data_IF_984235838899
#
_entry.id   IF_984235838899
#
_cell.length_a   1.000
_cell.length_b   1.000
_cell.length_c   1.000
_cell.angle_alpha   90.00
_cell.angle_beta   90.00
_cell.angle_gamma   90.00
#
_symmetry.space_group_name_H-M   'P 1'
#
loop_
_entity.id
_entity.type
_entity.pdbx_description
1 polymer ?
#
# COMPACT_ATOMS: atom_id res chain seq x y z
N UNK A 1 3.49 0.61 21.25
CA UNK A 1 1.66 1.16 20.61
C UNK A 1 1.33 0.18 19.37
N UNK A 2 2.21 -0.01 18.51
CA UNK A 2 2.38 -0.41 17.18
C UNK A 2 1.88 -2.62 16.96
N UNK A 3 1.86 -3.11 18.20
CA UNK A 3 1.47 -4.14 17.72
C UNK A 3 0.04 -4.77 17.89
N UNK A 4 -1.27 -3.86 18.34
CA UNK A 4 -2.16 -4.27 18.59
C UNK A 4 -3.51 -3.43 16.90
N UNK A 5 -2.76 -2.35 16.50
CA UNK A 5 -3.06 -1.95 15.05
C UNK A 5 -2.82 -3.36 13.80
N UNK A 6 -1.63 -3.68 13.91
CA UNK A 6 -1.02 -4.47 12.88
C UNK A 6 -1.95 -6.22 13.43
N UNK A 7 -2.51 -6.45 14.53
CA UNK A 7 -3.06 -7.51 14.96
C UNK A 7 -4.67 -7.41 14.07
N UNK A 8 -5.07 -5.91 14.34
CA UNK A 8 -6.33 -5.97 13.70
C UNK A 8 -6.36 -6.05 12.08
N UNK A 9 -5.38 -5.65 11.72
CA UNK A 9 -5.35 -6.06 10.03
C UNK A 9 -5.40 -6.99 9.68
N UNK A 10 -4.96 -7.89 10.37
CA UNK A 10 -4.47 -9.55 10.07
C UNK A 10 -5.80 -10.50 10.45
N UNK A 11 -6.57 -10.09 11.50
CA UNK A 11 -8.00 -10.48 11.82
C UNK A 11 -8.99 -9.92 10.54
N UNK A 12 -8.76 -9.22 10.45
CA UNK A 12 -9.62 -8.49 8.97
C UNK A 12 -9.49 -8.90 7.62
N UNK A 13 -8.28 -9.11 7.32
CA UNK A 13 -8.38 -10.17 6.49
C UNK A 13 -8.43 -11.46 6.47
N UNK A 14 -7.87 -12.43 7.24
CA UNK A 14 -8.84 -13.43 7.59
C UNK A 14 -10.16 -13.88 7.47
N UNK A 15 -10.82 -12.53 8.22
CA UNK A 15 -12.57 -12.45 7.86
C UNK A 15 -13.05 -12.38 6.94
N UNK A 16 -12.30 -11.76 5.30
CA UNK A 16 -12.81 -11.76 4.23
C UNK A 16 -12.21 -13.05 3.62
N UNK A 17 -11.40 -13.61 3.74
CA UNK A 17 -11.03 -14.95 3.15
C UNK A 17 -12.08 -16.02 3.97
N UNK A 18 -12.61 -16.20 5.06
CA UNK A 18 -13.82 -17.04 5.64
C UNK A 18 -14.97 -16.59 4.53
N UNK A 19 -14.98 -15.37 4.15
CA UNK A 19 -16.37 -15.31 3.65
C UNK A 19 -16.47 -15.53 2.49
N UNK A 20 -15.15 -15.30 1.45
CA UNK A 20 -14.59 -15.81 -0.04
C UNK A 20 -15.13 -17.44 0.22
N UNK A 21 -14.36 -18.25 1.50
CA UNK A 21 -14.81 -19.40 0.88
C UNK A 21 -16.44 -19.75 1.59
N UNK A 22 -17.24 -19.07 2.28
CA UNK A 22 -18.18 -19.55 2.51
C UNK A 22 -19.08 -19.42 0.80
N UNK A 23 -19.04 -17.87 0.18
CA UNK A 23 -19.38 -18.01 -1.05
C UNK A 23 -19.18 -18.82 -1.80
N UNK A 24 -17.84 -19.82 -1.80
CA UNK A 24 -17.79 -20.81 -2.82
C UNK A 24 -18.33 -21.45 -2.43
N UNK A 25 -18.92 -22.26 -1.17
CA UNK A 25 -19.38 -23.28 -0.81
C UNK A 25 -20.94 -23.18 -1.33
N UNK A 26 -21.38 -22.08 -1.25
CA UNK A 26 -22.84 -22.06 -1.42
C UNK A 26 -22.97 -21.72 -3.11
N UNK A 27 -21.87 -21.43 -3.77
CA UNK A 27 -22.17 -21.62 -5.56
C UNK A 27 -21.91 -23.19 -5.73
N UNK A 28 -21.07 -23.77 -5.05
CA UNK A 28 -21.27 -25.06 -4.90
C UNK A 28 -22.45 -26.42 -5.02
N UNK A 29 -23.46 -25.73 -4.18
CA UNK A 29 -24.40 -26.09 -3.37
C UNK A 29 -25.65 -25.57 -4.49
N UNK A 30 -25.49 -24.54 -5.02
CA UNK A 30 -26.29 -23.95 -6.13
C UNK A 30 -26.21 -24.60 -7.53
N UNK A 31 -25.05 -25.27 -7.89
CA UNK A 31 -24.14 -25.69 -8.97
C UNK A 31 -25.09 -27.22 -8.84
N UNK A 32 -25.19 -27.58 -7.84
CA UNK A 32 -25.93 -29.23 -7.82
C UNK A 32 -27.58 -28.93 -7.42
N UNK A 33 -27.74 -27.93 -6.96
CA UNK A 33 -29.57 -27.58 -6.64
C UNK A 33 -30.01 -27.39 -8.35
N UNK A 34 -29.19 -26.88 -9.46
CA UNK A 34 -29.92 -26.65 -10.46
C UNK A 34 -29.59 -27.63 -12.07
N UNK A 35 -28.60 -28.74 -11.82
CA UNK A 35 -27.93 -29.32 -12.41
C UNK A 35 -28.46 -30.92 -11.72
N UNK A 36 -27.97 -31.32 -10.55
CA UNK A 36 -28.27 -32.75 -10.07
C UNK A 36 -27.00 -33.61 -10.16
N UNK A 37 -25.83 -33.17 -10.64
CA UNK A 37 -24.70 -33.59 -11.01
C UNK A 37 -24.26 -34.46 -9.81
N UNK A 38 -23.86 -35.88 -9.97
CA UNK A 38 -23.26 -36.29 -9.10
C UNK A 38 -21.86 -36.71 -9.35
N UNK A 39 -20.84 -36.83 -8.49
CA UNK A 39 -19.40 -37.15 -8.46
C UNK A 39 -19.75 -38.56 -8.44
N UNK A 40 -18.04 -38.77 -8.96
CA UNK A 40 -17.85 -40.32 -9.16
C UNK A 40 -18.32 -41.80 -7.92
N UNK A 41 -19.07 -42.35 -8.35
CA UNK A 41 -19.27 -43.50 -7.01
C UNK A 41 -20.74 -42.95 -6.68
N UNK A 42 -21.16 -42.00 -6.56
CA UNK A 42 -22.09 -41.44 -6.27
C UNK A 42 -24.08 -41.40 -7.10
N UNK A 43 -25.09 -42.22 -6.10
CA UNK A 43 -26.47 -42.02 -7.35
C UNK A 43 -26.96 -40.56 -7.02
N UNK A 44 -27.95 -39.79 -8.59
CA UNK A 44 -28.82 -39.06 -7.64
C UNK A 44 -30.46 -39.47 -7.92
N UNK A 45 -31.24 -39.14 -6.89
CA UNK A 45 -32.59 -38.81 -7.32
C UNK A 45 -33.05 -37.42 -6.97
N UNK A 46 -33.97 -37.24 -8.02
CA UNK A 46 -35.10 -35.54 -8.01
C UNK A 46 -36.12 -36.08 -7.70
N UNK A 47 -36.55 -34.96 -6.97
CA UNK A 47 -38.27 -35.06 -6.18
C UNK A 47 -38.57 -33.58 -6.40
N UNK A 48 -40.20 -32.90 -7.00
CA UNK A 48 -40.45 -31.87 -6.70
C UNK A 48 -40.89 -31.63 -5.35
N UNK A 49 -40.40 -30.62 -4.90
CA UNK A 49 -40.33 -29.81 -3.18
C UNK A 49 -40.78 -28.36 -3.30
N UNK A 50 -41.69 -28.15 -2.38
CA UNK A 50 -41.82 -26.17 -2.18
C UNK A 50 -41.80 -25.88 -1.49
N UNK A 51 -41.43 -24.53 -1.78
CA UNK A 51 -40.25 -23.54 -0.84
C UNK A 51 -41.38 -22.31 -0.63
N UNK A 52 -41.12 -22.46 1.02
CA UNK A 52 -42.18 -20.85 0.97
C UNK A 52 -42.34 -19.79 0.37
N UNK A 53 -41.24 -19.26 0.09
CA UNK A 53 -40.44 -18.67 -0.65
C UNK A 53 -40.69 -18.25 -2.31
N UNK A 54 -40.67 -19.21 -3.06
CA UNK A 54 -40.62 -19.23 -4.49
C UNK A 54 -41.17 -20.50 -5.32
N UNK A 55 -42.07 -21.01 -3.93
CA UNK A 55 -42.81 -21.96 -4.99
C UNK A 55 -42.01 -23.40 -5.14
N UNK A 56 -42.60 -24.16 -6.43
CA UNK A 56 -42.25 -25.97 -6.52
C UNK A 56 -40.76 -25.66 -7.23
N UNK A 57 -39.98 -26.13 -6.74
CA UNK A 57 -38.68 -26.26 -7.00
C UNK A 57 -38.29 -27.88 -7.12
N UNK A 58 -37.26 -28.52 -8.05
CA UNK A 58 -36.78 -29.90 -8.05
C UNK A 58 -35.64 -29.95 -7.15
N UNK A 59 -36.25 -30.34 -6.12
CA UNK A 59 -34.41 -31.10 -4.94
C UNK A 59 -34.02 -32.54 -6.03
N UNK A 60 -32.65 -32.17 -5.72
CA UNK A 60 -31.49 -33.11 -6.04
C UNK A 60 -31.31 -34.10 -4.48
N UNK A 61 -31.15 -35.00 -4.57
CA UNK A 61 -30.71 -35.90 -3.33
C UNK A 61 -29.27 -36.51 -3.85
N UNK A 62 -28.44 -36.57 -3.10
CA UNK A 62 -27.21 -37.25 -3.45
C UNK A 62 -26.85 -38.39 -2.59
N UNK A 63 -26.78 -40.09 -2.96
CA UNK A 63 -26.45 -41.17 -1.72
C UNK A 63 -25.60 -41.89 -2.49
N UNK A 64 -24.83 -42.86 -1.56
CA UNK A 64 -24.27 -43.86 -1.50
C UNK A 64 -25.18 -44.85 -1.42
N UNK A 65 -24.85 -46.49 -2.04
CA UNK A 65 -25.62 -47.84 -1.93
C UNK A 65 -24.60 -48.34 -1.65
N UNK A 66 -24.86 -49.06 0.50
CA UNK A 66 -23.23 -49.70 0.46
C UNK A 66 -24.15 -50.72 1.07
N UNK A 67 -23.91 -51.88 0.84
CA UNK A 67 -24.49 -53.58 1.17
C UNK A 67 -25.87 -53.16 1.06
N UNK A 68 -26.26 -52.92 -0.27
CA UNK A 68 -28.11 -52.49 -0.63
C UNK A 68 -28.99 -51.38 0.31
N UNK A 69 -28.22 -50.76 1.01
CA UNK A 69 -28.65 -49.75 2.11
C UNK A 69 -28.35 -48.40 1.36
N UNK A 70 -29.44 -47.15 1.08
CA UNK A 70 -29.33 -46.16 0.67
C UNK A 70 -28.92 -45.49 1.55
N UNK A 71 -27.65 -44.80 1.90
CA UNK A 71 -26.86 -43.77 3.12
C UNK A 71 -26.99 -42.20 1.99
N UNK A 72 -27.95 -41.21 2.22
CA UNK A 72 -27.82 -39.99 1.75
C UNK A 72 -26.85 -39.32 2.23
N UNK A 73 -26.17 -38.86 1.54
CA UNK A 73 -24.81 -37.17 1.78
C UNK A 73 -25.85 -36.27 1.67
N UNK A 74 -26.47 -36.16 0.98
CA UNK A 74 -27.23 -34.55 1.04
C UNK A 74 -27.98 -34.21 0.12
N UNK A 75 -29.03 -33.07 0.60
CA UNK A 75 -30.09 -32.95 -0.27
C UNK A 75 -29.78 -31.34 -0.84
N UNK A 76 -30.68 -31.14 -1.63
CA UNK A 76 -30.11 -29.77 -2.44
C UNK A 76 -31.55 -28.90 -2.15
N UNK A 77 -31.15 -27.57 -2.15
CA UNK A 77 -31.48 -26.23 -1.34
C UNK A 77 -32.29 -26.01 -2.12
N UNK A 78 -33.89 -25.07 -2.29
CA UNK A 78 -34.29 -23.86 -3.34
C UNK A 78 -33.25 -23.24 -3.91
N UNK A 79 -32.96 -23.36 -5.07
CA UNK A 79 -31.74 -22.45 -5.91
C UNK A 79 -32.34 -21.11 -5.82
N UNK A 80 -33.23 -20.49 -5.58
CA UNK A 80 -33.38 -19.31 -5.55
C UNK A 80 -33.30 -18.46 -4.28
N UNK A 81 -33.34 -19.38 -2.94
CA UNK A 81 -32.89 -19.33 -1.71
C UNK A 81 -31.41 -19.40 -1.59
N UNK A 82 -30.61 -20.09 -2.39
CA UNK A 82 -29.36 -20.06 -2.76
C UNK A 82 -29.04 -18.71 -3.23
N UNK A 83 -29.21 -18.81 -4.11
CA UNK A 83 -29.38 -17.22 -5.08
C UNK A 83 -29.25 -15.93 -4.07
N UNK A 84 -30.40 -15.70 -3.41
CA UNK A 84 -30.84 -14.70 -2.27
C UNK A 84 -29.30 -14.78 -0.84
N UNK A 85 -28.95 -16.29 -0.72
CA UNK A 85 -28.01 -16.47 0.33
C UNK A 85 -26.69 -16.00 -0.26
N UNK A 86 -26.67 -15.79 -1.37
CA UNK A 86 -25.10 -16.10 -2.19
C UNK A 86 -25.54 -14.29 -2.33
N UNK A 87 -25.86 -13.84 -2.95
CA UNK A 87 -26.12 -11.96 -2.88
C UNK A 87 -25.76 -11.22 -1.38
N UNK A 88 -27.00 -11.79 -0.53
CA UNK A 88 -26.38 -11.29 0.52
C UNK A 88 -24.90 -11.55 1.01
N UNK A 89 -24.49 -11.97 1.26
CA UNK A 89 -23.07 -12.87 1.51
C UNK A 89 -22.32 -11.92 0.69
N UNK A 90 -21.98 -11.67 -0.41
CA UNK A 90 -21.49 -10.93 -1.49
C UNK A 90 -20.96 -9.36 -1.04
N UNK A 91 -22.54 -9.22 -0.68
CA UNK A 91 -22.48 -7.53 -0.19
C UNK A 91 -22.11 -7.52 0.96
N UNK A 92 -22.03 -8.33 2.25
CA UNK A 92 -21.46 -8.44 3.32
C UNK A 92 -19.70 -8.52 2.98
N UNK A 93 -19.29 -9.72 1.76
CA UNK A 93 -17.67 -9.39 1.59
C UNK A 93 -17.35 -8.18 1.12
N UNK A 94 -18.02 -7.64 0.69
CA UNK A 94 -17.64 -6.18 -0.36
C UNK A 94 -17.53 -5.26 1.18
N UNK A 95 -18.54 -5.20 1.74
CA UNK A 95 -18.79 -4.49 2.77
C UNK A 95 -16.92 -4.66 4.33
N UNK A 96 -16.89 -5.75 4.03
CA UNK A 96 -15.65 -6.32 4.52
C UNK A 96 -14.37 -5.88 3.86
N UNK A 97 -14.27 -6.11 2.88
CA UNK A 97 -13.21 -5.72 1.59
C UNK A 97 -13.06 -4.36 2.21
N UNK A 98 -14.04 -2.80 1.51
CA UNK A 98 -13.84 -1.84 2.23
C UNK A 98 -13.63 -1.36 3.49
N UNK A 99 -13.95 -2.25 4.88
CA UNK A 99 -13.44 -1.62 6.08
C UNK A 99 -12.19 -2.10 5.98
N UNK A 100 -12.12 -3.04 5.83
CA UNK A 100 -10.35 -4.08 5.93
C UNK A 100 -9.43 -2.70 5.13
N UNK A 101 -9.75 -2.47 3.79
CA UNK A 101 -9.06 -0.93 3.08
C UNK A 101 -8.82 0.26 3.64
N UNK A 102 -9.86 0.60 3.92
CA UNK A 102 -10.12 1.76 5.23
C UNK A 102 -9.58 2.02 6.08
N UNK A 103 -9.43 0.49 7.09
CA UNK A 103 -8.56 0.87 8.32
C UNK A 103 -6.72 0.62 7.98
N UNK A 104 -6.52 0.17 6.67
CA UNK A 104 -5.23 -0.08 6.47
C UNK A 104 -4.51 1.66 5.93
N UNK A 105 -5.25 2.05 5.00
CA UNK A 105 -5.36 3.29 4.36
C UNK A 105 -4.96 4.30 6.57
N UNK A 106 -5.93 3.83 7.26
CA UNK A 106 -5.76 4.80 8.26
C UNK A 106 -4.54 4.59 9.02
N UNK A 107 -4.19 3.61 9.33
CA UNK A 107 -2.91 2.91 9.62
C UNK A 107 -1.74 3.17 9.15
N UNK A 108 -1.48 3.29 7.50
CA UNK A 108 -0.47 3.66 7.09
C UNK A 108 -0.32 4.99 7.27
N UNK A 109 -1.56 6.31 7.05
CA UNK A 109 -1.44 7.27 7.23
C UNK A 109 -0.89 8.10 8.31
N UNK A 110 -1.41 7.15 9.19
CA UNK A 110 -0.60 7.30 10.83
C UNK A 110 0.71 7.28 11.32
N UNK A 111 1.09 6.19 10.79
CA UNK A 111 2.76 5.05 10.41
C UNK A 111 3.17 6.76 10.23
N UNK A 112 2.52 7.21 9.11
CA UNK A 112 3.54 8.21 8.40
C UNK A 112 3.85 9.37 9.40
N UNK A 113 3.43 9.60 10.32
CA UNK A 113 4.30 10.67 11.32
C UNK A 113 4.32 11.95 10.67
N UNK A 114 3.22 12.73 9.86
CA UNK A 114 3.54 14.08 9.51
C UNK A 114 3.14 14.95 10.39
N UNK A 115 4.11 16.09 10.15
CA UNK A 115 3.85 17.19 11.29
C UNK A 115 2.78 17.65 10.90
N UNK A 116 1.71 18.18 11.95
CA UNK A 116 0.57 19.07 12.33
C UNK A 116 0.38 19.58 10.70
N UNK A 117 1.20 20.66 10.80
CA UNK A 117 1.14 21.52 9.87
C UNK A 117 1.35 21.08 7.97
N UNK A 118 1.20 19.95 7.65
CA UNK A 118 1.51 19.13 6.86
C UNK A 118 0.04 17.74 6.61
N UNK A 119 -0.25 18.04 7.27
CA UNK A 119 -1.50 16.56 7.46
C UNK A 119 -2.69 16.62 6.34
N UNK A 120 -2.86 17.70 5.64
CA UNK A 120 -3.90 18.51 4.83
C UNK A 120 -3.36 18.59 3.51
N UNK A 121 -2.25 18.30 3.17
CA UNK A 121 -1.08 18.38 2.38
C UNK A 121 -1.82 17.53 0.58
N UNK A 122 -1.94 18.00 -0.04
CA UNK A 122 -2.76 17.63 -1.30
C UNK A 122 -2.11 17.90 -2.91
N UNK A 123 -1.87 17.11 -3.81
CA UNK A 123 -1.76 17.82 -5.06
C UNK A 123 -2.61 18.94 -5.76
N UNK A 124 -3.92 18.48 -5.28
CA UNK A 124 -4.86 19.73 -5.03
C UNK A 124 -5.24 20.86 -4.64
N UNK A 125 -4.67 21.01 -3.53
CA UNK A 125 -4.27 22.60 -2.85
C UNK A 125 -2.85 23.10 -2.48
N UNK A 126 -2.16 22.25 -3.60
CA UNK A 126 -0.82 23.08 -3.86
C UNK A 126 -1.37 24.27 -4.83
N UNK A 127 -0.56 25.23 -4.24
CA UNK A 127 -1.13 26.53 -4.73
C UNK A 127 0.27 27.13 -5.72
N UNK A 128 0.73 26.70 -6.97
CA UNK A 128 1.85 27.79 -8.00
C UNK A 128 1.60 28.17 -8.15
N UNK A 129 2.93 29.26 -7.55
CA UNK A 129 3.30 30.71 -7.26
C UNK A 129 4.19 31.44 -8.71
N UNK A 130 4.34 30.37 -9.76
CA UNK A 130 4.64 30.94 -11.52
C UNK A 130 4.90 29.43 -12.00
N UNK A 131 5.17 29.86 -13.16
CA UNK A 131 5.37 29.16 -14.23
C UNK A 131 6.06 27.96 -13.73
N UNK A 132 7.04 28.27 -13.33
CA UNK A 132 8.20 27.36 -13.15
C UNK A 132 7.68 26.02 -11.82
N UNK A 133 6.89 26.42 -10.71
CA UNK A 133 6.03 26.07 -9.96
C UNK A 133 4.94 24.90 -10.50
N UNK A 134 4.24 25.63 -11.79
CA UNK A 134 3.48 24.86 -11.93
C UNK A 134 3.57 23.64 -13.23
N UNK A 135 4.81 23.85 -13.89
CA UNK A 135 5.91 22.70 -14.14
C UNK A 135 5.91 21.63 -13.28
N UNK A 136 6.87 22.33 -11.87
CA UNK A 136 6.92 20.88 -11.24
C UNK A 136 5.88 20.71 -10.48
N UNK A 137 4.47 20.81 -10.00
CA UNK A 137 3.49 20.52 -9.67
C UNK A 137 2.88 19.47 -10.63
N UNK A 138 3.06 19.51 -12.15
CA UNK A 138 2.64 18.87 -13.72
C UNK A 138 3.15 17.52 -13.11
N UNK A 139 4.39 17.98 -12.71
CA UNK A 139 5.78 16.48 -12.28
C UNK A 139 5.49 16.01 -11.48
N UNK A 140 4.64 15.80 -10.28
CA UNK A 140 4.79 15.60 -9.27
C UNK A 140 3.47 15.23 -9.18
N UNK A 141 2.01 15.62 -9.84
CA UNK A 141 0.88 15.08 -10.32
C UNK A 141 1.10 13.72 -11.24
N UNK A 142 2.09 13.55 -12.48
CA UNK A 142 2.43 12.66 -13.48
C UNK A 142 2.96 11.32 -12.56
N UNK A 143 3.68 11.80 -11.54
CA UNK A 143 4.31 10.81 -10.89
C UNK A 143 3.32 10.53 -9.86
N UNK A 144 2.61 10.94 -9.05
CA UNK A 144 1.55 10.28 -8.72
C UNK A 144 0.67 9.01 -9.08
N UNK A 145 0.38 9.55 -10.51
CA UNK A 145 -0.26 9.22 -11.13
C UNK A 145 0.06 8.08 -11.53
N UNK A 146 1.37 7.42 -12.20
CA UNK A 146 1.90 6.48 -12.77
C UNK A 146 2.37 5.85 -11.62
N UNK A 147 2.30 6.14 -10.33
CA UNK A 147 2.24 5.73 -8.96
C UNK A 147 2.74 3.59 -9.21
N UNK A 148 1.82 2.75 -9.95
CA UNK A 148 2.32 1.54 -10.27
C UNK A 148 3.47 1.40 -11.31
N UNK A 149 4.09 2.04 -12.01
CA UNK A 149 5.21 1.67 -12.99
C UNK A 149 5.98 2.27 -12.35
N UNK A 150 5.88 3.19 -11.22
CA UNK A 150 6.97 3.81 -10.16
C UNK A 150 7.79 2.10 -9.54
N UNK A 151 6.97 1.47 -8.72
CA UNK A 151 6.82 0.66 -8.22
C UNK A 151 7.75 -0.79 -8.92
N UNK A 152 7.50 -0.56 -10.25
CA UNK A 152 8.01 -1.53 -11.31
C UNK A 152 9.28 -1.37 -11.38
N UNK A 153 9.86 0.24 -11.82
CA UNK A 153 11.04 0.34 -12.58
C UNK A 153 11.67 1.24 -11.40
N UNK A 154 11.65 1.53 -10.16
CA UNK A 154 12.02 2.17 -8.78
C UNK A 154 11.84 3.99 -9.75
N UNK A 155 12.99 4.80 -9.84
CA UNK A 155 12.64 5.76 -10.28
C UNK A 155 12.35 6.82 -9.15
N UNK A 156 13.19 7.76 -8.62
CA UNK A 156 13.14 8.65 -7.37
C UNK A 156 12.74 10.54 -8.09
N UNK A 157 12.69 11.03 -6.56
CA UNK A 157 12.70 11.95 -6.85
C UNK A 157 13.75 12.94 -6.60
N UNK A 158 14.51 13.72 -6.83
CA UNK A 158 15.08 14.91 -5.78
C UNK A 158 14.57 16.81 -6.52
N UNK A 159 14.21 16.92 -5.20
CA UNK A 159 13.76 17.95 -4.96
C UNK A 159 14.42 19.10 -4.02
N UNK A 160 15.04 20.06 -4.56
CA UNK A 160 16.03 20.98 -4.37
C UNK A 160 16.12 22.58 -4.67
N UNK A 161 16.76 23.02 -3.92
CA UNK A 161 16.56 25.01 -4.15
C UNK A 161 15.71 25.50 -2.18
N UNK A 162 15.46 26.56 -2.75
CA UNK A 162 15.44 27.59 -1.97
C UNK A 162 14.14 26.98 -0.58
N UNK A 163 14.00 27.08 0.09
CA UNK A 163 13.03 26.90 1.62
C UNK A 163 12.11 27.80 1.60
N UNK A 164 10.83 27.28 1.80
CA UNK A 164 9.44 27.56 2.03
C UNK A 164 8.47 27.54 0.88
N UNK A 165 9.74 26.89 -0.62
CA UNK A 165 8.25 26.53 -1.82
C UNK A 165 7.79 25.71 -2.43
N UNK A 166 7.59 24.87 -0.95
CA UNK A 166 6.41 23.48 -0.92
C UNK A 166 7.25 22.34 -1.39
N UNK A 167 8.15 21.95 -1.55
CA UNK A 167 9.15 20.42 -1.47
C UNK A 167 8.40 19.37 -0.81
N UNK A 168 8.07 19.72 0.70
CA UNK A 168 7.90 18.85 1.89
C UNK A 168 6.14 19.13 1.58
N UNK A 169 5.28 20.13 1.23
CA UNK A 169 4.18 19.47 0.62
C UNK A 169 4.01 18.86 -0.50
N UNK A 170 4.41 18.95 -1.52
CA UNK A 170 4.77 18.08 -2.51
C UNK A 170 4.74 16.66 -2.35
N UNK A 171 5.93 16.65 -1.89
CA UNK A 171 6.37 15.29 -1.45
C UNK A 171 5.47 14.50 -0.43
N UNK A 172 4.67 14.72 0.25
CA UNK A 172 3.56 14.35 1.43
C UNK A 172 2.61 14.50 0.54
N UNK A 173 1.83 15.14 -0.39
CA UNK A 173 0.94 15.00 -1.10
C UNK A 173 1.02 13.49 -1.89
N UNK A 174 2.35 13.37 -2.69
CA UNK A 174 3.05 11.92 -3.40
C UNK A 174 2.56 10.75 -2.47
N UNK A 175 3.07 11.11 -1.32
CA UNK A 175 3.44 10.15 -0.34
C UNK A 175 1.84 9.83 -0.12
N UNK A 176 0.51 10.75 0.42
CA UNK A 176 -0.53 10.48 0.63
C UNK A 176 -1.89 9.72 -0.42
N UNK A 177 -1.29 9.82 -1.60
CA UNK A 177 -1.47 9.82 -3.10
C UNK A 177 -1.41 8.16 -3.11
N UNK A 178 -0.16 7.75 -2.92
CA UNK A 178 0.54 6.43 -2.76
C UNK A 178 0.10 5.30 -1.52
N UNK A 179 -0.71 5.94 -0.15
CA UNK A 179 -1.55 5.17 0.74
C UNK A 179 -2.66 5.00 -0.12
N UNK A 180 -3.40 6.14 -0.02
CA UNK A 180 -5.17 6.34 -0.38
C UNK A 180 -5.06 5.44 -1.61
N UNK A 181 -4.62 5.25 -2.69
CA UNK A 181 -4.77 4.81 -3.85
C UNK A 181 -4.50 3.32 -3.95
N UNK A 182 -3.21 3.15 -3.44
CA UNK A 182 -2.64 1.90 -3.80
C UNK A 182 -1.85 1.09 -2.58
N UNK A 183 -2.36 1.50 -1.31
CA UNK A 183 -1.97 1.25 0.01
C UNK A 183 -0.72 0.96 0.15
N UNK A 184 0.26 2.14 -0.15
CA UNK A 184 1.53 1.70 -0.16
C UNK A 184 2.00 1.86 1.05
N UNK A 185 3.38 1.51 1.49
CA UNK A 185 4.38 1.92 2.75
C UNK A 185 5.31 2.57 2.60
N UNK A 186 5.22 3.72 3.42
CA UNK A 186 5.08 4.92 3.30
C UNK A 186 6.27 5.39 4.49
N UNK A 187 7.60 5.60 4.27
CA UNK A 187 8.40 6.89 5.57
C UNK A 187 8.52 7.89 5.29
N UNK A 188 8.48 8.84 6.06
CA UNK A 188 9.33 10.11 6.00
C UNK A 188 10.02 10.56 7.24
N UNK A 189 11.12 10.92 6.40
CA UNK A 189 12.34 11.35 7.63
C UNK A 189 13.24 12.10 7.46
N UNK A 190 14.28 11.99 7.94
CA UNK A 190 14.82 13.25 8.14
C UNK A 190 16.37 12.35 7.80
N UNK A 191 17.80 13.34 7.21
CA UNK A 191 18.95 12.34 7.09
C UNK A 191 19.20 12.52 8.38
N UNK A 192 19.36 13.22 9.49
CA UNK A 192 19.82 13.71 10.26
C UNK A 192 19.20 12.27 11.40
N UNK A 193 17.64 11.89 11.39
CA UNK A 193 17.24 11.16 11.71
C UNK A 193 17.52 9.31 11.62
N UNK A 194 18.15 9.19 10.53
CA UNK A 194 18.46 7.92 9.70
C UNK A 194 20.06 7.94 10.40
N UNK A 195 20.83 8.80 10.29
CA UNK A 195 22.19 8.81 10.71
C UNK A 195 21.86 8.33 12.71
N UNK A 196 20.91 9.22 12.99
CA UNK A 196 20.94 8.73 15.02
C UNK A 196 20.36 7.56 15.29
N UNK A 197 19.42 7.47 14.43
CA UNK A 197 19.24 5.85 14.36
C UNK A 197 20.32 4.31 14.30
N UNK A 198 21.25 4.78 13.02
CA UNK A 198 21.93 4.14 12.74
C UNK A 198 22.80 4.10 14.24
N UNK A 199 23.98 5.04 14.20
CA UNK A 199 24.49 5.04 15.40
C UNK A 199 24.08 4.41 16.89
N UNK A 200 22.76 4.57 17.07
CA UNK A 200 22.44 4.22 18.34
C UNK A 200 22.88 2.68 18.73
N UNK A 201 22.95 1.69 17.23
CA UNK A 201 23.25 0.37 17.37
C UNK A 201 24.84 -0.15 17.88
N UNK A 202 25.39 1.59 17.81
CA UNK A 202 27.08 0.89 18.07
C UNK A 202 27.11 1.24 19.63
N UNK A 203 25.88 1.44 20.27
CA UNK A 203 25.97 1.03 22.12
C UNK A 203 26.21 -0.13 22.58
N UNK A 204 26.65 -0.43 23.57
CA UNK A 204 26.75 -1.70 23.90
C UNK A 204 25.81 -2.25 24.66
N UNK A 205 24.40 -1.36 24.81
CA UNK A 205 22.88 -1.44 25.24
C UNK A 205 21.91 -1.26 23.69
N UNK A 206 22.52 -1.38 22.90
CA UNK A 206 21.31 -1.31 21.92
C UNK A 206 20.62 -2.79 21.25
N UNK A 207 19.80 -2.59 21.45
CA UNK A 207 18.40 -3.38 21.26
C UNK A 207 18.45 -3.48 19.51
N UNK A 208 18.70 -2.87 18.67
CA UNK A 208 18.77 -3.61 17.34
C UNK A 208 19.92 -3.09 16.84
N UNK A 209 19.91 -4.07 15.82
CA UNK A 209 21.35 -3.99 14.87
C UNK A 209 21.27 -3.03 13.72
N UNK A 210 22.49 -2.86 13.45
CA UNK A 210 22.47 -2.19 11.85
C UNK A 210 21.76 -2.67 10.84
N UNK A 211 22.00 -4.01 10.69
CA UNK A 211 21.09 -4.45 9.06
C UNK A 211 19.46 -4.14 9.62
N UNK A 212 19.09 -4.36 10.67
CA UNK A 212 17.75 -4.20 11.27
C UNK A 212 17.14 -2.46 11.37
N UNK A 213 18.04 -1.35 11.26
CA UNK A 213 17.63 -0.27 10.93
C UNK A 213 17.81 0.61 9.48
N UNK A 214 18.80 -0.22 8.40
CA UNK A 214 19.30 -0.14 7.28
C UNK A 214 18.03 -0.72 6.54
N UNK A 215 17.49 -2.09 6.85
CA UNK A 215 16.30 -2.49 6.92
C UNK A 215 15.14 -1.90 6.87
N UNK A 216 14.53 -1.35 7.91
CA UNK A 216 13.63 0.22 8.37
C UNK A 216 13.87 0.77 6.87
N UNK A 217 14.08 1.23 6.73
CA UNK A 217 14.38 2.38 5.55
C UNK A 217 14.93 1.59 4.10
N UNK A 218 14.74 0.75 3.97
CA UNK A 218 15.05 0.32 2.67
C UNK A 218 13.91 -0.61 2.28
N UNK A 219 12.92 -1.31 2.94
CA UNK A 219 11.82 -2.35 3.10
C UNK A 219 10.70 -1.50 2.12
N UNK A 220 9.80 -0.23 3.05
CA UNK A 220 8.97 0.23 2.39
C UNK A 220 9.05 1.14 1.16
N UNK A 221 7.85 0.93 0.19
CA UNK A 221 7.57 1.03 -1.12
C UNK A 221 8.48 2.54 -0.99
N UNK A 222 8.17 3.58 -0.54
CA UNK A 222 8.24 4.41 -0.72
C UNK A 222 9.24 5.32 0.35
N UNK A 223 10.02 5.79 0.50
CA UNK A 223 10.94 6.54 1.63
C UNK A 223 11.22 8.17 1.07
N UNK A 224 10.93 9.07 1.85
CA UNK A 224 11.35 10.81 1.65
C UNK A 224 11.90 10.82 2.75
N UNK A 225 13.09 11.36 2.60
CA UNK A 225 14.02 12.10 2.81
C UNK A 225 14.18 13.15 2.74
N UNK A 226 14.22 14.08 3.84
CA UNK A 226 14.10 15.52 3.83
C UNK A 226 15.41 15.92 4.52
N UNK A 227 15.75 17.70 4.50
CA UNK A 227 17.13 17.66 5.07
C UNK A 227 18.42 17.39 4.41
N UNK A 228 18.11 16.83 3.26
CA UNK A 228 19.99 16.08 3.02
C UNK A 228 21.10 17.26 2.73
N UNK A 229 21.57 17.22 3.09
CA UNK A 229 22.67 18.03 2.66
C UNK A 229 23.06 19.43 3.62
N UNK A 230 21.86 19.02 4.75
CA UNK A 230 22.02 20.19 5.57
C UNK A 230 22.96 19.93 6.87
N UNK A 231 24.24 20.65 7.23
CA UNK A 231 24.91 20.47 8.35
C UNK A 231 25.88 19.06 9.20
N UNK A 232 25.53 18.29 8.56
CA UNK A 232 26.19 16.93 9.65
C UNK A 232 26.52 15.93 8.36
N UNK A 233 27.83 16.53 7.53
CA UNK A 233 28.47 15.56 6.89
C UNK A 233 29.87 14.89 7.04
N UNK A 234 29.42 14.15 7.88
CA UNK A 234 30.61 13.16 8.60
C UNK A 234 30.36 12.25 7.47
N UNK A 235 31.48 11.50 7.16
CA UNK A 235 32.06 10.78 5.91
C UNK A 235 31.25 9.36 6.40
N UNK A 236 30.68 8.83 7.62
CA UNK A 236 29.78 7.76 8.18
C UNK A 236 28.76 8.12 7.69
N UNK A 237 28.18 9.46 7.85
CA UNK A 237 26.48 9.62 7.19
C UNK A 237 26.07 9.52 5.84
N UNK A 238 26.97 10.37 5.23
CA UNK A 238 27.11 10.01 3.91
C UNK A 238 27.24 8.53 3.28
N UNK A 239 27.73 7.60 4.00
CA UNK A 239 27.85 6.41 4.07
C UNK A 239 26.68 5.77 3.97
N UNK A 240 26.20 5.90 4.91
CA UNK A 240 24.81 5.27 5.37
C UNK A 240 23.65 5.78 4.22
N UNK A 241 23.89 6.96 4.39
CA UNK A 241 22.83 7.52 3.32
C UNK A 241 23.35 6.58 1.75
N UNK A 242 24.35 6.42 1.26
CA UNK A 242 24.61 6.01 0.10
C UNK A 242 24.32 4.70 0.18
N UNK A 243 24.58 3.90 1.13
CA UNK A 243 23.87 2.16 1.31
C UNK A 243 22.79 2.39 0.82
N UNK A 244 22.02 2.83 1.85
CA UNK A 244 19.92 2.99 1.79
C UNK A 244 20.06 3.35 0.14
N UNK A 245 20.05 4.15 -0.28
CA UNK A 245 19.56 4.59 -1.59
C UNK A 245 20.29 3.50 -2.71
N UNK A 246 21.50 3.18 -2.40
CA UNK A 246 21.80 2.37 -3.11
C UNK A 246 21.31 0.90 -3.42
N UNK A 247 20.79 0.71 -2.18
CA UNK A 247 20.13 -0.69 -1.92
C UNK A 247 18.49 -0.93 -1.92
N UNK A 248 18.11 0.92 -1.99
CA UNK A 248 16.67 1.15 -2.69
C UNK A 248 16.65 0.88 -4.10
N UNK A 249 17.41 1.35 -5.06
CA UNK A 249 18.45 1.64 -6.28
C UNK A 249 17.63 0.06 -6.74
N UNK A 250 18.92 -0.97 -6.55
CA UNK A 250 18.74 -2.06 -6.53
C UNK A 250 17.68 -2.88 -6.29
N UNK A 251 16.81 -2.83 -5.47
CA UNK A 251 15.52 -3.21 -5.28
C UNK A 251 14.43 -2.73 -6.17
N UNK A 252 14.25 -1.83 -6.75
CA UNK A 252 13.84 -0.62 -7.79
C UNK A 252 12.37 -0.15 -6.66
N UNK A 253 12.97 0.24 -5.47
CA UNK A 253 11.97 1.45 -4.51
C UNK A 253 12.31 3.07 -4.49
N UNK A 254 11.01 2.93 -4.94
CA UNK A 254 10.81 4.90 -5.23
C UNK A 254 11.43 5.91 -3.78
N UNK A 255 12.29 6.39 -3.98
CA UNK A 255 12.85 7.46 -2.75
C UNK A 255 13.07 8.87 -3.07
N UNK A 256 12.57 9.38 -2.31
CA UNK A 256 12.37 10.85 -2.36
C UNK A 256 13.17 11.61 -1.69
N UNK A 257 13.92 12.37 -2.61
CA UNK A 257 15.23 13.17 -1.65
C UNK A 257 14.72 14.86 -1.33
N UNK A 258 14.71 14.85 -0.50
CA UNK A 258 14.49 16.75 -0.09
C UNK A 258 15.63 17.38 0.24
N UNK A 259 16.14 18.53 -0.45
CA UNK A 259 17.00 19.68 0.16
C UNK A 259 16.77 20.84 0.21
N UNK A 260 17.93 22.12 1.00
CA UNK A 260 18.03 22.86 0.40
C UNK A 260 18.77 23.49 -0.29
N UNK A 261 19.34 23.23 -0.48
CA UNK A 261 20.58 23.12 -1.36
C UNK A 261 20.60 22.95 -2.85
N UNK A 262 20.79 23.79 -3.35
CA UNK A 262 20.97 23.68 -5.20
C UNK A 262 21.14 22.12 -5.40
N UNK A 263 20.75 22.00 -6.80
CA UNK A 263 21.29 20.87 -7.29
C UNK A 263 22.76 20.60 -7.39
N UNK A 264 23.65 21.58 -7.94
CA UNK A 264 24.80 21.07 -7.38
C UNK A 264 25.50 21.06 -6.43
N UNK A 265 25.62 21.74 -5.60
CA UNK A 265 25.77 21.43 -4.02
C UNK A 265 25.22 19.99 -3.15
N UNK A 266 24.55 19.58 -3.85
CA UNK A 266 23.77 18.32 -3.13
C UNK A 266 24.49 17.37 -3.87
N UNK A 267 24.26 17.62 -5.07
CA UNK A 267 25.46 16.20 -6.44
C UNK A 267 26.72 16.53 -5.70
N UNK A 268 27.30 17.49 -5.21
CA UNK A 268 28.71 17.53 -4.40
C UNK A 268 28.61 16.73 -3.06
N UNK A 269 27.49 16.94 -2.44
CA UNK A 269 27.47 16.34 -1.23
C UNK A 269 27.51 15.13 -1.08
N UNK A 270 26.11 14.70 -1.68
CA UNK A 270 26.01 12.99 -1.65
C UNK A 270 26.72 11.86 -2.99
N UNK A 271 27.15 12.69 -3.73
CA UNK A 271 27.84 12.10 -5.28
C UNK A 271 26.56 12.02 -6.06
N UNK A 272 27.75 12.18 -7.72
CA UNK A 272 26.95 12.49 -8.79
C UNK A 272 25.96 10.82 -9.11
N UNK A 273 26.59 9.94 -8.59
CA UNK A 273 26.26 8.90 -8.69
C UNK A 273 24.87 8.43 -7.99
N UNK A 274 24.50 8.77 -6.82
CA UNK A 274 23.51 8.96 -5.96
C UNK A 274 22.11 9.90 -7.23
N UNK A 275 22.46 10.61 -7.68
CA UNK A 275 21.76 11.67 -8.52
C UNK A 275 21.22 10.77 -9.36
N UNK A 276 22.16 10.49 -10.35
CA UNK A 276 22.16 9.24 -11.25
C UNK A 276 21.35 8.49 -10.67
N UNK A 277 21.40 7.21 -10.06
CA UNK A 277 20.54 6.48 -9.96
C UNK A 277 19.26 7.01 -9.41
N UNK A 278 19.00 8.33 -8.99
CA UNK A 278 17.67 8.51 -8.75
C UNK A 278 16.84 9.20 -10.00
N UNK A 279 17.50 9.86 -10.76
CA UNK A 279 17.02 10.08 -12.11
C UNK A 279 16.66 9.10 -13.17
N UNK A 280 17.22 7.60 -12.56
CA UNK A 280 16.94 6.63 -13.54
C UNK A 280 15.61 6.08 -13.16
N UNK A 281 15.12 4.66 -13.87
CA UNK A 281 13.68 4.50 -14.06
C UNK A 281 12.53 5.10 -14.19
N UNK A 282 12.65 7.11 -15.00
CA UNK A 282 11.51 7.98 -14.67
C UNK A 282 11.51 8.47 -13.95
N UNK A 283 12.95 8.77 -12.69
CA UNK A 283 12.91 9.39 -12.10
C UNK A 283 13.58 10.80 -12.21
N UNK A 284 13.50 12.08 -11.71
CA UNK A 284 13.94 13.30 -11.98
C UNK A 284 14.43 13.82 -10.53
N UNK A 285 15.13 15.08 -11.21
CA UNK A 285 15.47 16.26 -10.36
C UNK A 285 14.66 17.79 -10.53
N UNK A 286 13.86 18.23 -9.81
CA UNK A 286 13.24 19.22 -9.82
C UNK A 286 13.92 20.55 -8.83
N UNK A 287 14.06 21.53 -9.79
CA UNK A 287 14.64 22.39 -9.06
C UNK A 287 13.51 23.64 -8.33
N UNK A 288 13.54 24.05 -7.05
CA UNK A 288 12.37 25.02 -6.20
C UNK A 288 13.24 26.62 -6.53
N UNK A 289 13.10 27.29 -7.32
CA UNK A 289 13.75 28.60 -7.53
C UNK A 289 13.41 29.79 -6.92
N UNK A 290 11.78 29.48 -7.08
CA UNK A 290 10.89 30.69 -6.58
C UNK A 290 10.95 31.14 -5.41
N UNK A 291 10.63 32.29 -4.70
CA UNK A 291 10.71 32.65 -3.50
C UNK A 291 9.65 32.05 -2.56
N UNK A 292 9.94 32.09 -1.00
CA UNK A 292 9.04 31.46 -0.22
C UNK A 292 7.32 31.62 -0.30
N UNK A 293 6.84 30.79 -0.05
CA UNK A 293 5.40 31.08 0.17
C UNK A 293 4.96 31.67 1.44
N UNK A 294 5.75 31.17 2.68
CA UNK A 294 5.52 31.47 3.66
C UNK A 294 5.96 33.26 4.15
N UNK A 295 6.24 33.67 2.86
CA UNK A 295 6.85 35.72 3.27
C UNK A 295 5.26 35.98 2.59
N UNK A 296 4.36 35.46 2.18
CA UNK A 296 3.40 36.21 1.60
C UNK A 296 2.11 36.12 2.43
N UNK A 297 2.17 35.63 3.41
CA UNK A 297 1.27 35.40 4.67
C UNK A 297 1.44 36.35 5.46
#
# INVERSE_FOLDING_TARGET
>A
MNTTNGYNLALQRQLVDSKINDISDLKQKLEFSKIGSASDGMSVTSTVEECEKHGKYTSYEKYLTISGKRITSSKSECPQCLEEKIRKKEIEREQAEQRARQSKIEYLLNSLNIPERFKNCTLQNYEPVNDDAKRVLKVCQAYASKWPERLQKGGGLVMCGKPGTGKNHLALAIARHAIIEHQSSVIFTTALKIAREYKSTWSKTATRTEEEVIRQFTHPDLLIIDEVGVQFGSDAEKLIMFEIINTRYEYMKPTILISNQSKDELSAFIGERVIDRMNDGGGCTLAFTWDSYRSRS
#
